data_IF_195853752647
#
_entry.id   IF_195853752647
#
_cell.length_a   1.000
_cell.length_b   1.000
_cell.length_c   1.000
_cell.angle_alpha   90.00
_cell.angle_beta   90.00
_cell.angle_gamma   90.00
#
_symmetry.space_group_name_H-M   'P 1'
#
loop_
_entity.id
_entity.type
_entity.pdbx_description
1 polymer ?
#
# COMPACT_ATOMS: atom_id res chain seq x y z
N UNK A 1 13.60 -8.91 7.03
CA UNK A 1 12.35 -8.50 8.20
C UNK A 1 11.57 -9.46 8.14
N UNK A 2 11.45 -10.36 7.22
CA UNK A 2 10.13 -11.04 7.20
C UNK A 2 10.21 -12.47 7.80
N UNK A 3 11.91 -13.04 7.62
CA UNK A 3 12.38 -13.70 8.86
C UNK A 3 12.52 -13.31 9.77
N UNK A 4 12.43 -12.48 10.61
CA UNK A 4 13.59 -11.81 11.58
C UNK A 4 11.85 -11.55 12.66
N UNK A 5 10.45 -11.26 11.99
CA UNK A 5 9.14 -11.23 12.22
C UNK A 5 8.63 -12.72 12.86
N UNK A 6 8.85 -13.98 12.09
CA UNK A 6 8.95 -14.99 12.65
C UNK A 6 10.11 -16.24 13.61
N UNK A 7 11.10 -14.94 13.24
CA UNK A 7 11.83 -15.82 14.79
C UNK A 7 11.65 -15.23 16.20
N UNK A 8 11.16 -13.86 16.15
CA UNK A 8 10.49 -13.09 16.96
C UNK A 8 9.49 -13.39 17.33
N UNK A 9 8.10 -14.10 16.57
CA UNK A 9 7.06 -13.81 16.58
C UNK A 9 6.63 -12.69 17.15
N UNK A 10 6.97 -11.42 16.40
CA UNK A 10 7.04 -9.99 16.38
C UNK A 10 6.31 -9.50 14.93
N UNK A 11 5.00 -8.36 15.22
CA UNK A 11 4.36 -7.68 14.32
C UNK A 11 5.32 -6.57 13.76
N UNK A 12 5.58 -6.76 12.15
CA UNK A 12 6.47 -5.95 11.42
C UNK A 12 5.51 -5.00 10.99
N UNK A 13 5.69 -3.77 10.92
CA UNK A 13 4.70 -2.91 9.76
C UNK A 13 6.08 -2.28 9.53
N UNK A 14 5.95 -1.82 8.06
CA UNK A 14 6.80 -1.21 7.23
C UNK A 14 6.27 0.06 6.17
N UNK A 15 6.65 0.82 6.22
CA UNK A 15 5.69 2.38 5.30
C UNK A 15 6.70 1.91 3.96
N UNK A 16 6.03 2.07 3.35
CA UNK A 16 6.55 1.92 1.84
C UNK A 16 6.30 2.78 0.85
N UNK A 17 7.02 3.49 0.29
CA UNK A 17 6.86 5.09 -1.41
C UNK A 17 5.86 4.13 -2.19
N UNK A 18 5.32 4.39 -2.51
CA UNK A 18 4.73 4.36 -3.85
C UNK A 18 5.83 4.91 -4.83
N UNK A 19 5.65 3.99 -6.12
CA UNK A 19 6.17 4.63 -7.31
C UNK A 19 5.31 6.18 -7.86
N UNK A 20 5.96 7.53 -8.48
CA UNK A 20 5.10 8.26 -8.96
C UNK A 20 4.06 8.28 -10.19
N UNK A 21 5.03 6.94 -11.09
CA UNK A 21 4.23 6.61 -12.34
C UNK A 21 2.39 6.18 -11.69
N UNK A 22 2.37 6.25 -10.82
CA UNK A 22 0.74 5.94 -10.36
C UNK A 22 0.17 7.52 -10.84
N UNK A 23 0.52 8.50 -9.94
CA UNK A 23 0.47 9.56 -10.13
C UNK A 23 -0.09 10.27 -11.65
N UNK A 24 0.46 9.34 -12.58
CA UNK A 24 0.46 9.92 -14.52
C UNK A 24 -0.97 9.07 -14.65
N UNK A 25 -1.66 8.28 -13.94
CA UNK A 25 -3.07 7.32 -14.51
C UNK A 25 -4.15 7.93 -14.44
N UNK A 26 -4.77 8.01 -15.02
CA UNK A 26 -6.07 8.49 -15.12
C UNK A 26 -7.02 7.50 -13.34
N UNK A 27 -6.78 6.64 -13.04
CA UNK A 27 -7.32 6.04 -12.04
C UNK A 27 -6.06 6.13 -11.30
N UNK A 28 -5.57 7.58 -10.20
CA UNK A 28 -4.76 7.65 -9.28
C UNK A 28 -4.79 6.36 -7.97
N UNK A 29 -5.66 5.51 -7.93
CA UNK A 29 -6.32 4.40 -7.09
C UNK A 29 -4.74 3.92 -7.48
N UNK A 30 -3.44 3.51 -6.03
CA UNK A 30 -2.37 2.59 -5.74
C UNK A 30 -3.20 1.18 -5.97
N UNK A 31 -1.72 0.74 -6.58
CA UNK A 31 -1.68 -0.91 -6.66
C UNK A 31 -0.93 -1.33 -6.29
N UNK A 32 -0.46 -2.77 -6.27
CA UNK A 32 0.12 -3.71 -5.35
C UNK A 32 1.59 -2.92 -6.20
N UNK A 33 1.24 -3.16 -7.94
CA UNK A 33 2.47 -2.94 -8.89
C UNK A 33 3.25 -1.86 -8.61
N UNK A 34 2.72 -0.58 -7.76
CA UNK A 34 3.50 0.48 -7.60
C UNK A 34 4.52 0.53 -6.39
N UNK A 35 4.44 -0.81 -5.74
CA UNK A 35 5.89 -1.23 -4.86
C UNK A 35 6.59 -1.58 -5.38
N UNK A 36 6.17 -1.81 -6.96
CA UNK A 36 7.83 -2.89 -7.98
C UNK A 36 9.73 -2.43 -7.64
N UNK A 37 9.32 -0.83 -7.52
CA UNK A 37 10.85 -0.13 -7.02
C UNK A 37 10.90 -0.70 -5.64
N UNK A 38 10.25 -1.22 -4.40
CA UNK A 38 10.71 -1.15 -3.17
C UNK A 38 11.03 -2.68 -3.00
N UNK A 39 11.91 -3.68 -4.19
CA UNK A 39 12.28 -4.92 -4.73
C UNK A 39 11.50 -5.87 -3.46
N UNK A 40 12.32 -6.25 -2.48
CA UNK A 40 11.87 -8.27 -2.00
C UNK A 40 10.57 -7.40 -1.29
N UNK A 41 9.86 -6.67 -1.01
CA UNK A 41 8.89 -6.28 -0.01
C UNK A 41 7.47 -6.99 -0.54
N UNK A 42 7.15 -6.13 -1.73
CA UNK A 42 6.43 -6.75 -2.75
C UNK A 42 6.04 -8.42 -2.55
N UNK A 43 7.04 -8.94 -2.60
CA UNK A 43 7.06 -10.74 -2.48
C UNK A 43 6.90 -11.60 -1.02
N UNK A 44 7.57 -10.58 -0.28
CA UNK A 44 7.83 -10.86 0.84
C UNK A 44 6.42 -10.87 1.81
N UNK A 45 6.20 -9.59 1.84
CA UNK A 45 4.98 -8.91 2.97
C UNK A 45 3.44 -10.28 3.45
N UNK A 46 3.33 -10.37 3.95
CA UNK A 46 2.12 -11.08 3.80
C UNK A 46 0.73 -10.42 3.54
N UNK A 47 0.49 -9.51 4.30
CA UNK A 47 -0.14 -8.35 4.05
C UNK A 47 0.39 -6.81 3.48
N UNK A 48 -0.01 -6.69 2.48
CA UNK A 48 -0.34 -5.37 2.03
C UNK A 48 -1.09 -4.22 1.89
N UNK A 49 -1.37 -2.92 2.68
CA UNK A 49 -2.32 -2.19 2.53
C UNK A 49 -1.74 -0.86 1.83
N UNK A 50 -2.79 -0.70 0.94
CA UNK A 50 -2.34 0.87 0.54
C UNK A 50 -3.47 1.82 0.47
N UNK A 51 -2.96 2.82 1.10
CA UNK A 51 -3.78 4.01 1.05
C UNK A 51 -4.09 5.07 -0.06
N UNK A 52 -5.29 5.26 0.25
CA UNK A 52 -5.90 6.29 -0.81
C UNK A 52 -6.84 6.99 -0.64
N UNK A 53 -6.65 8.09 -1.13
CA UNK A 53 -7.21 9.82 -0.22
C UNK A 53 -7.70 10.13 -1.79
N UNK A 54 -9.07 10.26 -1.92
CA UNK A 54 -10.02 10.90 -2.69
C UNK A 54 -9.82 12.13 -3.17
N UNK A 55 -9.89 12.97 -2.34
CA UNK A 55 -9.63 14.33 -1.96
C UNK A 55 -8.38 14.99 -2.00
N UNK A 56 -7.13 14.19 -2.08
CA UNK A 56 -5.92 14.39 -2.43
C UNK A 56 -6.17 14.75 -4.14
N UNK A 57 -6.74 14.49 -4.61
CA UNK A 57 -7.20 14.08 -6.12
C UNK A 57 -8.38 15.23 -6.86
N UNK A 58 -8.63 14.93 -6.17
CA UNK A 58 -10.50 16.00 -6.43
C UNK A 58 -10.83 16.18 -5.10
N UNK A 59 -10.49 17.48 -5.31
CA UNK A 59 -10.67 18.80 -4.02
C UNK A 59 -12.35 19.05 -3.34
N UNK A 60 -13.28 18.77 -4.16
CA UNK A 60 -14.65 18.74 -4.22
C UNK A 60 -15.10 17.41 -4.06
N UNK A 61 -14.47 16.31 -3.76
CA UNK A 61 -14.62 15.23 -3.10
C UNK A 61 -15.45 15.17 -2.02
N UNK A 62 -16.92 14.56 -2.19
CA UNK A 62 -17.80 14.14 -1.14
C UNK A 62 -16.87 13.71 0.28
N UNK A 63 -16.18 12.62 0.27
CA UNK A 63 -14.99 11.76 1.16
C UNK A 63 -13.75 12.55 1.53
N UNK A 64 -14.40 14.35 1.96
CA UNK A 64 -13.12 15.00 2.27
C UNK A 64 -12.65 14.82 3.64
N UNK A 65 -11.50 14.11 3.94
CA UNK A 65 -11.00 13.63 5.20
C UNK A 65 -11.15 12.18 5.71
N UNK A 66 -11.55 11.25 4.52
CA UNK A 66 -11.41 9.66 4.34
C UNK A 66 -10.23 9.37 3.64
N UNK A 67 -9.59 7.93 4.10
CA UNK A 67 -8.90 7.22 3.70
C UNK A 67 -9.00 6.32 3.51
N UNK A 68 -9.18 5.19 2.12
CA UNK A 68 -9.17 4.02 1.77
C UNK A 68 -8.08 3.13 2.06
N UNK A 69 -8.74 2.17 3.17
CA UNK A 69 -7.10 1.29 3.37
C UNK A 69 -8.02 -0.12 2.59
N UNK A 70 -6.95 -0.25 1.37
CA UNK A 70 -6.83 -0.91 0.51
C UNK A 70 -5.99 -2.14 0.85
N UNK A 71 -6.87 -3.78 1.31
CA UNK A 71 -6.07 -4.80 1.15
C UNK A 71 -6.21 -5.70 -0.09
N UNK A 72 -4.64 -5.09 -0.72
CA UNK A 72 -4.33 -5.47 -2.13
C UNK A 72 -3.64 -6.98 -2.03
N UNK A 73 -3.26 -7.21 -0.74
CA UNK A 73 -2.29 -9.14 -0.72
C UNK A 73 -2.81 -9.44 0.70
N UNK A 74 -3.60 -10.75 1.10
CA UNK A 74 -3.16 -10.73 2.42
C UNK A 74 -3.13 -13.00 1.83
N UNK A 75 -2.04 -12.84 2.59
CA UNK A 75 -1.60 -14.19 3.32
C UNK A 75 -2.79 -15.21 3.63
N UNK A 76 -3.06 -14.90 4.45
CA UNK A 76 -3.99 -14.96 5.51
C UNK A 76 -5.35 -15.57 5.06
N UNK A 77 -5.91 -14.92 4.31
CA UNK A 77 -7.56 -15.03 4.01
C UNK A 77 -8.14 -13.76 4.93
#
# INVERSE_FOLDING_TARGET
>A
LKLLAKEFQLVVVVLCQLNRASEQRTDKRPMISDLRESGAVEQDADMVILLHRPDMHDPESPRAGEADLIVDKHRGG
#
